data_IF_638675316623
#
_entry.id   IF_638675316623
#
_cell.length_a   1.000
_cell.length_b   1.000
_cell.length_c   1.000
_cell.angle_alpha   90.00
_cell.angle_beta   90.00
_cell.angle_gamma   90.00
#
_symmetry.space_group_name_H-M   'P 1'
#
loop_
_entity.id
_entity.type
_entity.pdbx_description
1 polymer ?
#
# COMPACT_ATOMS: atom_id res chain seq x y z
N UNK A 1 8.25 0.05 -16.17
CA UNK A 1 7.19 0.93 -16.74
C UNK A 1 6.41 1.38 -15.97
N UNK A 2 5.94 2.64 -15.89
CA UNK A 2 4.70 3.09 -14.38
C UNK A 2 3.59 2.85 -14.62
N UNK A 3 3.05 1.82 -14.15
CA UNK A 3 1.65 1.37 -14.44
C UNK A 3 0.70 2.28 -14.77
N UNK A 4 -0.25 2.12 -15.72
CA UNK A 4 -1.05 3.06 -16.61
C UNK A 4 -2.48 3.96 -15.34
N UNK A 5 -2.60 3.15 -14.01
CA UNK A 5 -3.31 3.29 -12.71
C UNK A 5 -2.85 4.31 -12.55
N UNK A 6 -1.61 4.96 -12.31
CA UNK A 6 -0.70 5.58 -11.52
C UNK A 6 -0.85 7.42 -11.61
N UNK A 7 -1.51 7.92 -11.13
CA UNK A 7 -1.69 9.70 -11.57
C UNK A 7 -0.42 10.27 -10.62
N UNK A 8 0.36 10.54 -11.22
CA UNK A 8 1.12 11.89 -10.51
C UNK A 8 1.05 13.10 -10.26
N UNK A 9 1.06 13.79 -9.35
CA UNK A 9 0.61 15.45 -9.21
C UNK A 9 1.85 16.29 -8.47
N UNK A 10 1.84 17.39 -8.52
CA UNK A 10 2.71 18.44 -7.88
C UNK A 10 1.45 19.28 -7.10
N UNK A 11 2.05 19.44 -5.60
CA UNK A 11 1.51 20.46 -4.99
C UNK A 11 2.63 21.54 -3.98
N UNK A 12 2.01 22.46 -3.96
CA UNK A 12 3.28 23.65 -3.71
C UNK A 12 4.15 23.59 -2.38
N UNK A 13 3.49 22.48 -1.50
CA UNK A 13 4.24 22.19 -0.34
C UNK A 13 3.76 20.64 0.37
N UNK A 14 4.61 20.51 1.07
CA UNK A 14 4.23 19.40 2.20
C UNK A 14 2.78 19.53 2.95
N UNK A 15 2.63 20.11 3.91
CA UNK A 15 1.58 20.63 4.50
C UNK A 15 0.09 20.42 3.38
N UNK A 16 0.14 21.08 2.22
CA UNK A 16 -0.85 21.10 1.01
C UNK A 16 -0.83 19.45 0.39
N UNK A 17 0.17 18.75 0.12
CA UNK A 17 0.61 17.58 0.06
C UNK A 17 -0.52 16.63 0.74
N UNK A 18 0.17 16.95 2.02
CA UNK A 18 -1.08 16.23 3.42
C UNK A 18 -2.58 16.16 3.26
N UNK A 19 -3.12 17.27 3.06
CA UNK A 19 -4.67 17.75 3.40
C UNK A 19 -4.81 17.19 1.98
N UNK A 20 -3.92 17.06 0.67
CA UNK A 20 -4.66 16.84 -0.51
C UNK A 20 -4.85 15.19 -0.33
N UNK A 21 -3.85 14.16 0.35
CA UNK A 21 -4.32 13.14 0.89
C UNK A 21 -5.31 12.95 1.72
N UNK A 22 -5.72 13.59 2.20
CA UNK A 22 -7.09 13.66 3.36
C UNK A 22 -8.56 13.85 2.39
N UNK A 23 -7.71 14.84 1.78
CA UNK A 23 -9.33 15.26 0.98
C UNK A 23 -9.79 14.28 -0.11
N UNK A 24 -8.45 13.56 -0.46
CA UNK A 24 -8.73 12.25 -1.94
C UNK A 24 -9.47 10.88 -0.96
N UNK A 25 -9.39 10.86 0.45
CA UNK A 25 -9.75 9.97 1.29
C UNK A 25 -8.74 8.95 1.19
N UNK A 26 -7.83 8.99 1.07
CA UNK A 26 -6.35 8.18 1.31
C UNK A 26 -6.15 7.59 2.43
N UNK A 27 -6.25 8.64 3.47
CA UNK A 27 -5.98 7.97 4.88
C UNK A 27 -7.22 8.00 5.54
N UNK A 28 -6.98 7.33 6.83
CA UNK A 28 -8.27 6.96 7.85
C UNK A 28 -8.99 7.58 8.84
N UNK A 29 -8.43 8.80 8.34
CA UNK A 29 -8.65 10.70 9.39
C UNK A 29 -7.44 10.83 9.89
N UNK A 30 -6.53 10.23 9.92
CA UNK A 30 -4.86 10.74 10.72
C UNK A 30 -4.25 11.35 9.26
N UNK A 31 -3.10 12.29 9.81
CA UNK A 31 -2.01 12.68 8.80
C UNK A 31 -1.21 11.83 8.31
N UNK A 32 -0.84 11.56 7.09
CA UNK A 32 0.27 10.24 6.24
C UNK A 32 1.38 11.10 5.87
N UNK A 33 2.20 10.54 5.24
CA UNK A 33 3.51 10.69 4.33
C UNK A 33 3.07 11.16 3.01
N UNK A 34 3.01 12.03 2.61
CA UNK A 34 2.77 12.31 0.92
C UNK A 34 4.10 10.99 0.32
N UNK A 35 2.94 10.52 -0.29
CA UNK A 35 3.61 9.11 -1.21
C UNK A 35 4.57 9.72 -2.61
N UNK A 36 5.28 10.37 -2.32
CA UNK A 36 6.04 11.03 -3.45
C UNK A 36 7.10 10.50 -4.23
N UNK A 37 6.92 10.46 -5.75
CA UNK A 37 7.32 9.23 -6.57
C UNK A 37 8.47 8.99 -6.40
N UNK A 38 9.77 9.51 -5.48
CA UNK A 38 11.08 9.41 -5.17
C UNK A 38 11.04 8.64 -3.85
N UNK A 39 10.63 8.38 -3.20
CA UNK A 39 9.95 7.79 -1.89
C UNK A 39 9.04 6.36 -2.27
N UNK A 40 8.50 6.61 -3.05
CA UNK A 40 8.00 5.16 -3.79
C UNK A 40 9.14 4.09 -4.37
N UNK A 41 9.88 4.86 -4.92
CA UNK A 41 11.21 4.05 -5.64
C UNK A 41 11.91 3.93 -4.71
N UNK A 42 12.24 4.10 -3.59
CA UNK A 42 12.97 3.51 -2.66
C UNK A 42 12.54 2.53 -1.87
N UNK A 43 11.43 2.18 -2.06
CA UNK A 43 10.95 1.11 -1.67
C UNK A 43 10.76 0.41 -2.42
N UNK A 44 10.31 0.37 -4.08
CA UNK A 44 10.35 -0.74 -5.00
C UNK A 44 12.08 -1.02 -5.29
N UNK A 45 12.71 0.10 -5.07
CA UNK A 45 14.26 0.01 -4.93
C UNK A 45 14.79 -1.34 -4.17
N UNK A 46 14.50 -0.88 -3.30
CA UNK A 46 14.77 -1.81 -2.11
C UNK A 46 14.35 -3.20 -1.76
N UNK A 47 13.05 -3.30 -2.10
CA UNK A 47 12.44 -4.64 -2.58
C UNK A 47 12.92 -5.35 -3.42
N UNK A 48 13.86 -4.79 -4.53
CA UNK A 48 14.36 -5.48 -5.86
C UNK A 48 13.35 -6.46 -6.54
N UNK A 49 12.33 -6.04 -6.80
CA UNK A 49 10.68 -6.23 -7.55
C UNK A 49 9.95 -5.42 -8.16
N UNK A 50 9.71 -5.83 -9.60
CA UNK A 50 9.09 -4.61 -10.71
C UNK A 50 8.00 -3.97 -10.24
N UNK A 51 8.30 -2.66 -10.14
CA UNK A 51 7.35 -1.79 -9.66
C UNK A 51 5.31 -2.04 -10.31
N UNK A 52 5.06 -3.21 -11.50
CA UNK A 52 4.42 -3.49 -11.60
C UNK A 52 3.57 -5.37 -11.75
N UNK A 53 4.63 -5.83 -10.99
CA UNK A 53 4.36 -7.00 -10.61
C UNK A 53 3.49 -7.09 -9.73
N UNK A 54 1.97 -7.97 -9.92
CA UNK A 54 0.80 -8.05 -9.47
C UNK A 54 1.20 -9.32 -8.07
N UNK A 55 0.29 -8.64 -7.20
CA UNK A 55 0.79 -9.12 -5.70
C UNK A 55 -0.30 -9.89 -5.94
N UNK A 56 -1.61 -9.74 -6.11
CA UNK A 56 -2.83 -10.36 -6.31
C UNK A 56 -3.79 -9.15 -6.61
N UNK A 57 -4.82 -9.87 -6.03
CA UNK A 57 -6.24 -9.14 -6.33
C UNK A 57 -7.61 -9.10 -5.42
N UNK A 58 -8.43 -8.19 -5.31
CA UNK A 58 -9.71 -8.43 -4.77
C UNK A 58 -10.74 -8.19 -5.74
N UNK A 59 -11.38 -9.27 -5.92
CA UNK A 59 -12.29 -9.23 -7.18
C UNK A 59 -13.53 -8.25 -6.54
N UNK A 60 -13.71 -8.31 -5.19
CA UNK A 60 -15.24 -7.52 -5.13
C UNK A 60 -15.17 -5.92 -5.16
N UNK A 61 -13.86 -5.99 -5.14
CA UNK A 61 -13.63 -4.46 -5.35
C UNK A 61 -12.76 -3.77 -6.88
N UNK A 62 -12.63 -5.34 -7.61
CA UNK A 62 -12.69 -4.88 -9.11
C UNK A 62 -10.72 -4.63 -8.92
N UNK A 63 -9.87 -4.79 -7.97
CA UNK A 63 -8.50 -3.85 -7.72
C UNK A 63 -7.69 -5.00 -8.05
N UNK A 64 -6.59 -4.80 -9.01
CA UNK A 64 -5.29 -5.33 -8.78
C UNK A 64 -4.85 -4.64 -7.98
N UNK A 65 -3.97 -5.30 -7.25
CA UNK A 65 -2.79 -5.03 -6.00
C UNK A 65 -1.35 -5.75 -6.19
N UNK A 66 -0.39 -4.45 -6.91
CA UNK A 66 1.38 -4.20 -7.35
C UNK A 66 1.97 -3.68 -6.66
N UNK A 67 3.49 -4.11 -6.26
CA UNK A 67 4.12 -3.36 -5.61
C UNK A 67 4.35 -2.06 -5.53
N UNK A 68 4.32 -1.32 -6.72
CA UNK A 68 4.35 -0.05 -6.70
C UNK A 68 2.32 0.91 -5.90
N UNK A 69 1.73 0.18 -6.07
CA UNK A 69 0.50 0.49 -5.03
C UNK A 69 0.62 0.03 -3.30
N UNK A 70 1.36 -0.99 -3.33
CA UNK A 70 1.81 -1.28 -2.13
C UNK A 70 2.89 -0.69 -1.38
N UNK A 71 3.78 -0.21 -2.03
CA UNK A 71 5.01 0.88 -1.79
C UNK A 71 4.08 2.09 -1.03
N UNK A 72 3.24 2.44 -2.18
CA UNK A 72 3.01 4.26 -1.63
C UNK A 72 1.94 3.90 -0.89
N UNK A 73 1.28 2.89 -0.43
CA UNK A 73 0.60 2.29 0.89
C UNK A 73 1.18 2.74 1.97
N UNK A 74 2.78 1.99 2.05
CA UNK A 74 3.30 1.69 2.89
C UNK A 74 4.18 3.19 3.49
N UNK A 75 4.52 3.86 2.58
CA UNK A 75 4.88 5.16 2.23
C UNK A 75 4.50 6.36 3.12
N UNK A 76 2.76 6.26 2.92
CA UNK A 76 1.84 6.59 3.54
C UNK A 76 1.67 6.99 5.18
N UNK A 77 1.86 5.26 5.55
CA UNK A 77 1.81 4.66 6.69
C UNK A 77 3.27 5.08 7.11
N UNK A 78 4.03 5.99 7.06
CA UNK A 78 5.40 6.25 7.58
C UNK A 78 6.30 4.83 7.69
N UNK A 79 6.31 3.79 7.13
CA UNK A 79 6.92 2.54 7.07
C UNK A 79 8.60 2.78 6.95
N UNK A 80 9.29 2.47 6.70
CA UNK A 80 10.56 1.88 6.48
C UNK A 80 10.96 1.41 5.59
N UNK A 81 11.95 1.62 4.17
CA UNK A 81 12.17 1.09 3.17
C UNK A 81 12.53 -0.69 3.17
N UNK A 82 13.20 -0.78 4.67
CA UNK A 82 14.21 -2.00 5.36
C UNK A 82 12.63 -3.08 5.33
N UNK A 83 11.83 -2.98 6.08
CA UNK A 83 10.36 -3.51 6.65
C UNK A 83 9.52 -3.49 4.91
N UNK A 84 9.94 -3.28 4.12
CA UNK A 84 8.78 -3.68 2.94
C UNK A 84 8.68 -4.96 2.90
N UNK A 85 9.80 -5.61 2.61
CA UNK A 85 9.70 -6.68 1.91
C UNK A 85 8.35 -7.83 3.15
N UNK A 86 8.12 -7.33 4.52
CA UNK A 86 7.75 -8.05 5.18
C UNK A 86 5.98 -7.69 5.03
N UNK A 87 6.51 -6.00 4.68
CA UNK A 87 4.78 -5.49 3.88
C UNK A 87 4.03 -6.12 3.11
N UNK A 88 4.94 -6.44 1.87
CA UNK A 88 4.64 -7.17 0.55
C UNK A 88 4.32 -8.64 1.16
N UNK A 89 5.24 -9.10 1.73
CA UNK A 89 4.93 -10.66 2.39
C UNK A 89 3.55 -10.93 2.83
N UNK A 90 3.39 -10.00 3.81
CA UNK A 90 1.98 -9.64 4.46
C UNK A 90 0.60 -9.65 3.35
N UNK A 91 0.95 -8.76 2.51
CA UNK A 91 -0.04 -8.50 1.57
C UNK A 91 -0.54 -9.61 0.18
N UNK A 92 0.94 -10.06 0.17
CA UNK A 92 0.44 -12.06 -0.89
C UNK A 92 -0.21 -12.90 0.74
N UNK A 93 -0.08 -13.03 1.62
CA UNK A 93 -0.94 -13.05 2.28
C UNK A 93 -2.07 -13.50 2.73
N UNK A 94 -2.40 -12.21 2.42
CA UNK A 94 -3.61 -11.47 2.85
C UNK A 94 -4.84 -11.95 1.22
N UNK A 95 -3.81 -11.57 0.31
CA UNK A 95 -4.57 -11.49 -0.84
C UNK A 95 -4.93 -12.91 -1.31
N UNK A 96 -4.34 -13.87 -0.79
CA UNK A 96 -4.34 -15.61 -0.62
C UNK A 96 -6.54 -15.95 -0.39
N UNK A 97 -6.64 -16.73 -1.48
CA UNK A 97 -8.05 -17.15 -1.14
C UNK A 97 -8.38 -17.67 0.28
N UNK A 98 -7.25 -18.28 0.50
CA UNK A 98 -7.66 -19.19 2.20
C UNK A 98 -7.46 -18.20 3.48
N UNK A 99 -7.11 -16.70 2.99
CA UNK A 99 -7.02 -15.84 3.94
C UNK A 99 -8.35 -15.55 4.06
N UNK A 100 -8.99 -14.91 2.80
CA UNK A 100 -10.44 -14.94 2.58
C UNK A 100 -10.65 -13.69 3.35
N UNK A 101 -9.99 -12.17 2.39
CA UNK A 101 -9.41 -10.99 2.93
C UNK A 101 -11.34 -10.40 3.20
N UNK A 102 -11.98 -10.50 2.38
CA UNK A 102 -13.66 -9.67 2.63
C UNK A 102 -14.54 -10.14 3.78
N UNK A 103 -13.73 -11.12 5.09
CA UNK A 103 -14.74 -11.36 5.50
C UNK A 103 -14.60 -10.79 6.65
N UNK A 104 -13.04 -10.18 6.84
CA UNK A 104 -12.33 -9.24 7.81
C UNK A 104 -13.02 -7.84 7.29
N UNK A 105 -12.76 -7.01 6.64
CA UNK A 105 -12.36 -6.12 5.86
C UNK A 105 -14.67 -5.76 4.97
N UNK A 106 -15.22 -6.60 5.38
CA UNK A 106 -16.59 -6.22 5.23
C UNK A 106 -16.94 -5.34 6.85
N UNK A 107 -18.08 -4.41 6.20
CA UNK A 107 -18.86 -3.60 7.03
C UNK A 107 -19.09 -4.20 8.58
N UNK A 108 -19.15 -5.68 8.44
CA UNK A 108 -19.52 -6.19 9.53
C UNK A 108 -18.22 -6.60 10.33
N UNK A 109 -17.59 -7.27 9.47
CA UNK A 109 -16.49 -8.24 9.48
C UNK A 109 -15.51 -7.85 10.70
N UNK A 110 -15.40 -6.41 10.95
CA UNK A 110 -14.69 -5.75 12.28
C UNK A 110 -13.40 -6.50 12.90
N UNK A 111 -13.04 -7.45 12.14
CA UNK A 111 -11.73 -7.93 13.06
C UNK A 111 -10.37 -6.99 12.62
N UNK A 112 -9.55 -6.97 13.37
CA UNK A 112 -8.14 -6.43 12.89
C UNK A 112 -7.17 -7.62 12.48
N UNK A 113 -6.48 -7.50 12.15
CA UNK A 113 -5.97 -8.15 11.14
C UNK A 113 -4.27 -8.01 11.61
N UNK A 114 -3.96 -9.56 12.06
CA UNK A 114 -2.37 -9.54 12.85
C UNK A 114 -1.74 -10.11 12.15
N UNK A 115 -0.42 -10.05 11.58
CA UNK A 115 0.70 -10.45 11.65
C UNK A 115 1.53 -10.52 12.15
N UNK A 116 1.94 -11.66 12.48
CA UNK A 116 2.97 -12.66 13.07
C UNK A 116 4.26 -12.93 11.83
N UNK A 117 5.77 -11.72 12.50
CA UNK A 117 6.69 -11.99 11.80
C UNK A 117 7.74 -13.11 12.67
N UNK A 118 8.17 -14.37 12.12
CA UNK A 118 9.43 -14.68 12.49
C UNK A 118 10.26 -14.65 11.73
N UNK A 119 11.31 -14.57 11.30
CA UNK A 119 12.30 -14.90 10.92
C UNK A 119 13.04 -16.49 10.87
N UNK A 120 14.47 -16.71 10.07
CA UNK A 120 14.99 -17.50 11.02
C UNK A 120 15.40 -16.53 12.30
#
# INVERSE_FOLDING_TARGET
MVSTDLRNVEWGDVVEAIERCYELGWTDGLPVVPPTVERVQQFIDYAQRPADEVLGAVPERRREINVAKVAANAVMAGCLPEHFPVVIAATEAMLTKEFNLIAPSSSQGGAAVLVIVNGP
#
